data_IF_874682211185
#
_entry.id   IF_874682211185
#
_cell.length_a   1.000
_cell.length_b   1.000
_cell.length_c   1.000
_cell.angle_alpha   90.00
_cell.angle_beta   90.00
_cell.angle_gamma   90.00
#
_symmetry.space_group_name_H-M   'P 1'
#
loop_
_entity.id
_entity.type
_entity.pdbx_description
1 polymer ?
#
# COMPACT_ATOMS: atom_id res chain seq x y z
N UNK A 1 9.66 -4.30 -36.00
CA UNK A 1 10.41 -3.26 -35.73
C UNK A 1 11.31 -3.00 -34.50
N UNK A 2 12.26 -2.78 -34.89
CA UNK A 2 13.51 -3.50 -33.70
C UNK A 2 13.42 -2.27 -32.54
N UNK A 3 13.08 -2.18 -31.68
CA UNK A 3 13.82 -1.64 -30.28
C UNK A 3 14.77 -2.07 -29.60
N UNK A 4 15.42 -2.00 -29.61
CA UNK A 4 16.96 -2.42 -28.85
C UNK A 4 16.55 -1.80 -27.24
N UNK A 5 16.18 -3.39 -26.88
CA UNK A 5 15.88 -3.84 -25.70
C UNK A 5 17.43 -2.30 -25.18
N UNK A 6 16.88 -1.58 -24.35
CA UNK A 6 17.84 -0.37 -23.68
C UNK A 6 18.38 -0.92 -22.51
N UNK A 7 19.46 -1.67 -22.83
CA UNK A 7 20.64 -2.08 -21.63
C UNK A 7 20.46 -1.77 -20.36
N UNK A 8 20.05 -2.13 -19.52
CA UNK A 8 19.74 -1.43 -18.09
C UNK A 8 20.95 -1.25 -17.44
N UNK A 9 21.55 0.25 -17.08
CA UNK A 9 23.05 -0.01 -17.00
C UNK A 9 22.50 0.43 -15.30
N UNK A 10 23.23 -0.42 -14.40
CA UNK A 10 23.38 -0.50 -13.08
C UNK A 10 23.25 0.97 -12.22
N UNK A 11 22.94 1.56 -11.66
CA UNK A 11 23.43 3.10 -10.54
C UNK A 11 24.95 2.55 -10.33
N UNK A 12 25.19 1.45 -9.41
CA UNK A 12 26.61 0.99 -9.51
C UNK A 12 27.35 -0.08 -10.13
N UNK A 13 28.17 -0.28 -10.58
CA UNK A 13 28.65 -0.93 -11.78
C UNK A 13 28.82 -2.01 -10.97
N UNK A 14 28.13 -3.53 -11.24
CA UNK A 14 28.38 -4.82 -10.53
C UNK A 14 30.42 -5.06 -10.29
N UNK A 15 31.28 -4.24 -10.43
CA UNK A 15 32.38 -4.69 -10.54
C UNK A 15 32.94 -3.70 -9.32
N UNK A 16 31.99 -2.49 -8.79
CA UNK A 16 32.20 -2.37 -7.39
C UNK A 16 32.10 -2.79 -5.84
N UNK A 17 33.31 -3.01 -5.50
CA UNK A 17 33.02 -3.78 -3.86
C UNK A 17 32.95 -2.58 -2.80
N UNK A 18 31.54 -2.55 -2.40
CA UNK A 18 31.40 -1.60 -1.34
C UNK A 18 30.37 -2.44 -0.26
N UNK A 19 30.46 -1.71 1.23
CA UNK A 19 29.58 -2.13 1.61
C UNK A 19 27.75 -1.97 2.00
N UNK A 20 27.46 -3.44 1.94
CA UNK A 20 25.71 -3.42 1.64
C UNK A 20 25.01 -3.95 3.01
N UNK A 21 25.24 -5.17 3.34
CA UNK A 21 24.83 -5.67 5.17
C UNK A 21 25.95 -5.57 5.69
N UNK A 22 26.00 -4.11 6.85
CA UNK A 22 26.30 -4.50 7.78
C UNK A 22 25.45 -4.69 9.27
N UNK A 23 25.82 -4.65 9.78
CA UNK A 23 25.74 -4.38 11.46
C UNK A 23 24.38 -3.12 11.65
N UNK A 24 24.99 -2.33 11.47
CA UNK A 24 24.49 -1.05 11.44
C UNK A 24 22.73 -0.96 10.11
N UNK A 25 23.36 -1.12 9.08
CA UNK A 25 22.38 -1.40 7.95
C UNK A 25 21.42 -2.52 8.40
N UNK A 26 21.28 -3.73 8.93
CA UNK A 26 20.79 -4.33 9.42
C UNK A 26 20.07 -4.15 10.28
N UNK A 27 20.40 -3.56 11.64
CA UNK A 27 20.02 -2.68 12.35
C UNK A 27 18.97 -2.12 12.20
N UNK A 28 19.85 -0.84 12.03
CA UNK A 28 18.55 0.41 11.20
C UNK A 28 17.38 -0.14 10.50
N UNK A 29 17.36 -1.00 9.58
CA UNK A 29 16.40 -1.82 8.89
C UNK A 29 15.49 -2.42 10.00
N UNK A 30 15.69 -2.89 10.34
CA UNK A 30 14.86 -3.86 11.68
C UNK A 30 14.14 -2.69 12.64
N UNK A 31 14.82 -1.45 13.07
CA UNK A 31 14.67 -0.85 13.72
C UNK A 31 12.78 -0.07 12.64
N UNK A 32 13.38 0.53 11.54
CA UNK A 32 12.61 1.10 10.57
C UNK A 32 11.18 -0.16 10.61
N UNK A 33 11.50 -1.13 10.18
CA UNK A 33 10.65 -2.02 9.84
C UNK A 33 9.77 -2.47 11.00
N UNK A 34 10.16 -2.27 12.19
CA UNK A 34 8.75 -2.36 12.97
C UNK A 34 8.08 -0.68 13.30
N UNK A 35 8.83 0.18 12.70
CA UNK A 35 8.25 1.42 12.86
C UNK A 35 7.31 1.70 12.09
N UNK A 36 7.13 1.56 11.09
CA UNK A 36 6.63 1.58 9.76
C UNK A 36 5.60 0.25 9.23
N UNK A 37 5.61 -0.90 10.55
CA UNK A 37 4.85 -1.84 10.49
C UNK A 37 3.65 -1.47 10.93
N UNK A 38 3.86 -0.98 12.71
CA UNK A 38 2.79 -0.07 13.21
C UNK A 38 2.24 0.68 12.30
N UNK A 39 2.80 1.72 12.15
CA UNK A 39 2.18 2.61 11.35
C UNK A 39 1.56 2.72 9.91
N UNK A 40 1.62 1.34 9.16
CA UNK A 40 0.84 1.04 8.23
C UNK A 40 -0.24 0.13 8.51
N UNK A 41 -0.24 -0.55 9.79
CA UNK A 41 -1.13 -1.43 10.34
C UNK A 41 -2.24 -0.19 10.56
N UNK A 42 -2.06 0.64 11.59
CA UNK A 42 -2.69 1.92 11.87
C UNK A 42 -3.34 2.61 10.67
N UNK A 43 -2.08 2.98 9.67
CA UNK A 43 -2.87 3.94 8.95
C UNK A 43 -4.30 2.87 7.86
N UNK A 44 -3.55 1.75 7.73
CA UNK A 44 -4.41 0.28 6.81
C UNK A 44 -5.54 0.22 7.46
N UNK A 45 -5.53 0.41 8.29
CA UNK A 45 -6.77 0.08 9.43
C UNK A 45 -7.71 1.45 9.02
N UNK A 46 -7.25 2.47 8.76
CA UNK A 46 -8.16 3.97 9.06
C UNK A 46 -8.67 4.04 8.04
N UNK A 47 -7.59 3.87 6.47
CA UNK A 47 -7.54 4.18 5.28
C UNK A 47 -7.96 3.18 4.46
N UNK A 48 -8.12 1.89 5.11
CA UNK A 48 -8.03 0.90 4.00
C UNK A 48 -7.35 0.60 2.70
N UNK A 49 -5.87 1.52 2.64
CA UNK A 49 -4.64 1.07 1.93
C UNK A 49 -3.71 1.42 2.89
N UNK A 50 -2.32 0.88 2.35
CA UNK A 50 -1.05 0.64 3.14
C UNK A 50 0.02 1.90 2.54
N UNK A 51 0.59 2.66 2.93
CA UNK A 51 1.65 3.16 2.59
C UNK A 51 3.00 2.74 2.24
N UNK A 52 3.95 3.05 1.48
CA UNK A 52 5.18 2.55 0.94
C UNK A 52 6.15 3.07 2.05
N UNK A 53 6.77 2.15 2.76
CA UNK A 53 7.60 2.80 3.85
C UNK A 53 8.83 2.63 3.11
N UNK A 54 9.40 1.63 1.95
CA UNK A 54 10.63 2.13 1.40
C UNK A 54 10.68 3.25 1.24
N UNK A 55 10.05 4.79 0.69
CA UNK A 55 10.33 5.69 0.22
C UNK A 55 11.25 6.59 1.70
N UNK A 56 10.43 6.58 2.97
CA UNK A 56 10.39 7.32 4.07
C UNK A 56 11.84 6.32 4.71
N UNK A 57 12.46 5.33 4.61
CA UNK A 57 12.65 4.42 5.21
C UNK A 57 14.65 4.69 4.36
N UNK A 58 14.79 4.93 2.80
CA UNK A 58 15.24 5.51 2.19
C UNK A 58 15.96 6.23 2.63
N UNK A 59 15.02 7.47 2.63
CA UNK A 59 15.57 9.09 3.17
C UNK A 59 16.28 8.84 4.69
N UNK A 60 15.40 8.47 6.19
CA UNK A 60 15.78 8.41 7.28
C UNK A 60 17.42 7.56 7.10
N UNK A 61 16.86 7.12 6.54
CA UNK A 61 18.23 5.34 6.49
C UNK A 61 19.60 6.13 5.90
N UNK A 62 19.70 6.99 4.74
CA UNK A 62 20.71 7.52 4.34
C UNK A 62 21.00 8.78 4.94
N UNK A 63 20.19 9.44 5.67
CA UNK A 63 20.24 10.59 6.82
C UNK A 63 20.87 10.16 7.87
N UNK A 64 20.52 9.12 8.33
CA UNK A 64 21.07 8.39 9.84
C UNK A 64 22.35 7.95 9.45
N UNK A 65 22.75 7.02 8.61
CA UNK A 65 23.89 6.63 8.05
C UNK A 65 25.51 7.49 7.91
N UNK A 66 24.50 8.56 7.18
CA UNK A 66 25.27 9.69 6.67
C UNK A 66 26.05 10.94 8.00
N UNK A 67 25.23 11.05 9.05
CA UNK A 67 25.03 11.83 10.21
C UNK A 67 25.19 11.33 11.52
N UNK A 68 25.16 10.01 11.41
CA UNK A 68 25.98 9.68 12.70
C UNK A 68 26.43 8.64 12.61
N UNK A 69 26.69 7.99 11.86
CA UNK A 69 27.82 6.82 11.09
C UNK A 69 28.71 7.04 10.67
N UNK A 70 28.48 8.44 9.88
CA UNK A 70 29.87 8.89 8.78
C UNK A 70 29.93 7.79 7.58
N UNK A 71 28.90 7.26 7.35
CA UNK A 71 28.87 6.39 6.14
C UNK A 71 28.35 6.99 4.86
N UNK A 72 28.58 6.80 3.86
CA UNK A 72 27.96 7.57 2.68
C UNK A 72 28.14 6.32 1.67
N UNK A 73 27.09 5.05 1.64
CA UNK A 73 26.94 3.92 1.28
C UNK A 73 25.81 4.30 0.50
N UNK A 74 25.37 3.81 -0.86
CA UNK A 74 23.86 4.01 -1.36
C UNK A 74 22.94 2.48 -0.82
N UNK A 75 24.16 1.66 -1.04
CA UNK A 75 24.33 -0.06 -0.76
C UNK A 75 23.37 0.22 0.43
N UNK A 76 24.15 -0.12 1.45
CA UNK A 76 23.55 0.55 3.39
C UNK A 76 22.20 0.89 3.43
N UNK A 77 22.12 2.28 2.29
CA UNK A 77 20.56 2.84 2.96
C UNK A 77 19.62 1.52 1.91
N UNK A 78 19.96 1.22 0.84
CA UNK A 78 19.08 0.53 -0.07
C UNK A 78 18.45 -0.98 0.77
N UNK A 79 19.77 -1.44 1.69
CA UNK A 79 19.19 -2.52 2.42
C UNK A 79 18.37 -1.97 3.70
N UNK A 80 18.65 -1.27 4.43
CA UNK A 80 17.64 -0.27 5.14
C UNK A 80 16.40 -0.14 4.80
N UNK A 81 16.23 0.05 3.71
CA UNK A 81 15.11 0.30 2.93
C UNK A 81 14.03 -0.48 2.58
N UNK A 82 14.91 -1.90 2.24
CA UNK A 82 14.42 -3.17 1.61
C UNK A 82 13.63 -3.49 2.90
N UNK A 83 14.41 -3.62 4.12
CA UNK A 83 14.14 -4.34 5.37
C UNK A 83 12.97 -3.26 5.79
N UNK A 84 13.15 -2.04 5.75
CA UNK A 84 11.95 -1.56 6.11
C UNK A 84 10.55 -1.90 5.09
N UNK A 85 10.48 -1.68 4.26
CA UNK A 85 9.34 -2.37 3.45
C UNK A 85 9.01 -4.09 3.51
N UNK A 86 9.63 -4.61 4.21
CA UNK A 86 9.57 -6.23 4.52
C UNK A 86 8.20 -5.94 5.65
N UNK A 87 8.19 -5.00 6.59
CA UNK A 87 7.40 -4.39 7.62
C UNK A 87 6.28 -4.19 6.80
N UNK A 88 5.24 -2.98 5.65
CA UNK A 88 4.88 -2.84 5.28
C UNK A 88 3.79 -4.07 4.41
N UNK A 89 4.79 -5.05 3.97
CA UNK A 89 4.23 -5.95 3.02
C UNK A 89 3.43 -7.10 4.55
N UNK A 90 4.03 -7.24 5.47
CA UNK A 90 3.47 -8.27 6.85
C UNK A 90 2.49 -7.29 7.46
N UNK A 91 2.55 -6.76 7.57
CA UNK A 91 1.46 -5.58 7.85
C UNK A 91 0.01 -5.56 6.79
N UNK A 92 0.00 -5.58 5.67
CA UNK A 92 -0.81 -5.68 4.47
C UNK A 92 -1.20 -7.18 4.53
N UNK A 93 -0.29 -7.52 5.19
CA UNK A 93 -1.04 -9.99 5.17
C UNK A 93 -2.22 -9.64 6.56
N UNK A 94 -1.57 -8.69 7.48
CA UNK A 94 -2.18 -8.61 8.85
C UNK A 94 -3.51 -7.97 9.08
N UNK A 95 -3.87 -6.67 8.43
CA UNK A 95 -4.87 -5.87 8.51
C UNK A 95 -6.01 -6.55 7.73
N UNK A 96 -5.94 -7.15 6.76
CA UNK A 96 -6.97 -7.80 6.17
C UNK A 96 -7.59 -8.78 5.87
N UNK A 97 -6.67 -9.76 7.07
CA UNK A 97 -7.04 -11.39 7.56
C UNK A 97 -6.95 -11.05 9.14
N UNK A 98 -6.78 -10.71 10.04
CA UNK A 98 -7.50 -10.80 11.35
C UNK A 98 -8.28 -9.79 11.36
N UNK A 99 -8.73 -8.51 10.71
CA UNK A 99 -10.14 -7.98 11.05
C UNK A 99 -11.16 -8.94 10.54
N UNK A 100 -11.06 -9.56 9.57
CA UNK A 100 -12.01 -10.69 8.65
C UNK A 100 -12.17 -11.72 9.54
N UNK A 101 -11.10 -12.57 10.56
CA UNK A 101 -11.47 -13.87 11.41
C UNK A 101 -12.06 -13.04 12.73
N UNK A 102 -11.66 -11.71 13.17
CA UNK A 102 -12.66 -11.21 14.27
C UNK A 102 -13.89 -10.95 14.21
N UNK A 103 -14.07 -10.06 13.35
CA UNK A 103 -15.31 -10.02 12.40
C UNK A 103 -16.30 -11.08 12.47
N UNK A 104 -15.80 -12.59 11.79
CA UNK A 104 -16.59 -13.84 12.13
C UNK A 104 -16.86 -14.24 13.78
N UNK A 105 -16.57 -13.71 14.36
CA UNK A 105 -16.56 -14.17 16.20
C UNK A 105 -15.15 -14.84 16.62
N UNK A 106 -14.29 -15.03 16.07
CA UNK A 106 -13.26 -15.67 16.45
C UNK A 106 -12.56 -14.72 17.12
N UNK A 107 -12.22 -15.02 18.31
CA UNK A 107 -11.03 -14.28 19.63
C UNK A 107 -9.93 -14.66 18.80
N UNK A 108 -9.02 -13.60 18.98
CA UNK A 108 -7.40 -14.10 18.75
C UNK A 108 -6.66 -14.01 19.98
N UNK A 109 -6.28 -14.72 20.39
CA UNK A 109 -5.37 -14.52 21.29
C UNK A 109 -3.86 -13.80 20.95
N UNK A 110 -2.63 -13.32 21.57
CA UNK A 110 -2.01 -12.58 21.29
C UNK A 110 -0.77 -13.38 20.72
N UNK A 111 -0.73 -14.87 21.32
CA UNK A 111 -0.08 -15.28 20.99
C UNK A 111 -0.62 -16.13 19.28
N UNK A 112 -1.23 -16.55 18.99
CA UNK A 112 -1.99 -16.70 17.65
C UNK A 112 -1.55 -15.81 16.72
N UNK A 113 -1.51 -14.78 17.17
CA UNK A 113 -1.23 -13.40 16.40
C UNK A 113 -0.12 -13.58 15.77
N UNK A 114 0.61 -14.00 17.16
CA UNK A 114 2.52 -13.72 16.75
C UNK A 114 2.03 -15.30 15.86
N UNK A 115 2.28 -16.04 15.96
CA UNK A 115 1.94 -17.44 15.37
C UNK A 115 1.97 -17.29 13.73
N UNK A 116 0.14 -16.60 13.75
CA UNK A 116 -0.23 -16.89 12.07
C UNK A 116 0.70 -15.79 11.51
N UNK A 117 0.97 -14.70 12.25
CA UNK A 117 1.88 -13.40 11.40
C UNK A 117 3.67 -13.94 11.07
N UNK A 118 4.39 -14.32 12.24
CA UNK A 118 5.34 -15.75 11.89
C UNK A 118 5.13 -16.41 10.73
N UNK A 119 4.30 -17.47 10.77
CA UNK A 119 4.42 -18.25 9.71
C UNK A 119 3.68 -17.99 8.45
N UNK A 120 2.75 -16.93 8.51
CA UNK A 120 2.72 -15.80 7.35
C UNK A 120 3.65 -15.33 6.41
N UNK A 121 4.49 -14.73 7.32
CA UNK A 121 5.86 -14.22 6.93
C UNK A 121 7.11 -15.20 6.14
N UNK A 122 6.93 -15.93 6.88
CA UNK A 122 7.85 -17.51 6.54
C UNK A 122 7.27 -18.27 4.72
N UNK A 123 5.84 -18.24 4.77
CA UNK A 123 5.43 -18.19 3.59
C UNK A 123 5.29 -17.33 2.58
N UNK A 124 5.54 -16.03 2.68
CA UNK A 124 5.76 -15.14 1.88
C UNK A 124 7.15 -15.13 1.46
N UNK A 125 8.14 -15.36 2.41
CA UNK A 125 9.22 -15.48 2.14
C UNK A 125 9.89 -16.30 0.82
N UNK A 126 8.92 -17.65 1.34
CA UNK A 126 8.98 -18.64 0.29
C UNK A 126 8.31 -18.93 -0.93
N UNK A 127 7.46 -18.09 -1.41
CA UNK A 127 6.92 -17.51 -2.35
C UNK A 127 7.43 -16.76 -3.27
N UNK A 128 8.32 -15.63 -2.43
CA UNK A 128 8.95 -14.33 -3.21
C UNK A 128 10.16 -14.98 -4.52
N UNK A 129 10.64 -16.16 -3.73
CA UNK A 129 11.74 -16.63 -4.87
C UNK A 129 10.97 -17.14 -6.35
N UNK A 130 10.25 -18.23 -6.39
CA UNK A 130 9.38 -18.50 -7.72
C UNK A 130 8.77 -17.41 -8.34
N UNK A 131 8.25 -16.24 -7.66
CA UNK A 131 7.82 -14.64 -8.04
C UNK A 131 8.90 -14.31 -8.57
N UNK A 132 9.87 -14.24 -8.18
CA UNK A 132 10.82 -13.01 -9.18
C UNK A 132 10.93 -13.45 -10.19
N UNK A 133 11.44 -14.92 -10.80
CA UNK A 133 11.17 -15.02 -11.98
C UNK A 133 10.71 -14.32 -13.38
N UNK A 134 9.62 -14.68 -12.38
CA UNK A 134 8.02 -13.83 -13.81
C UNK A 134 7.88 -12.20 -13.50
N UNK A 135 7.87 -11.96 -12.36
CA UNK A 135 7.46 -10.77 -12.13
C UNK A 135 9.29 -9.60 -12.26
N UNK A 136 10.33 -9.71 -12.51
CA UNK A 136 11.20 -9.02 -12.83
C UNK A 136 11.93 -9.55 -13.77
N UNK A 137 11.91 -10.92 -14.41
CA UNK A 137 12.76 -11.11 -15.25
C UNK A 137 11.93 -11.27 -16.84
N UNK A 138 10.86 -12.12 -16.16
CA UNK A 138 9.56 -12.32 -17.33
C UNK A 138 8.99 -10.98 -18.17
N UNK A 139 8.45 -10.63 -17.18
CA UNK A 139 7.25 -9.31 -16.90
C UNK A 139 8.37 -7.59 -17.27
N UNK A 140 9.68 -8.16 -17.56
CA UNK A 140 10.90 -6.64 -17.50
C UNK A 140 10.48 -5.78 -18.39
N UNK A 141 10.10 -4.78 -17.82
CA UNK A 141 9.66 -3.31 -18.58
C UNK A 141 8.11 -3.73 -19.10
N UNK A 142 7.42 -4.61 -18.99
CA UNK A 142 5.93 -4.71 -18.80
C UNK A 142 4.87 -3.22 -17.40
N UNK A 143 5.60 -4.65 -16.23
CA UNK A 143 5.54 -3.96 -15.33
C UNK A 143 5.99 -2.84 -14.85
N UNK A 144 5.17 -1.56 -14.21
CA UNK A 144 6.18 -0.61 -13.72
C UNK A 144 5.96 -0.84 -12.08
N UNK A 145 7.15 -0.31 -12.24
CA UNK A 145 7.34 -0.63 -10.62
C UNK A 145 7.43 0.83 -9.60
N UNK A 146 6.23 1.52 -10.15
CA UNK A 146 6.33 3.01 -9.51
C UNK A 146 6.77 2.83 -8.13
N UNK A 147 6.82 2.29 -7.08
CA UNK A 147 7.39 2.79 -5.94
C UNK A 147 8.85 2.43 -6.06
N UNK A 148 8.73 1.70 -6.28
CA UNK A 148 10.67 0.94 -6.28
C UNK A 148 11.47 2.29 -7.16
N UNK A 149 11.02 2.72 -8.41
CA UNK A 149 11.41 3.67 -8.93
C UNK A 149 11.40 4.93 -8.31
N UNK A 150 10.59 5.17 -7.37
CA UNK A 150 10.44 6.43 -6.05
C UNK A 150 11.59 6.09 -5.55
N UNK A 151 11.44 5.06 -4.74
CA UNK A 151 12.28 5.06 -3.68
C UNK A 151 14.03 4.81 -4.34
N UNK A 152 14.23 4.50 -5.33
CA UNK A 152 15.23 4.37 -6.00
C UNK A 152 15.99 6.01 -6.63
N UNK A 153 14.71 6.52 -6.85
CA UNK A 153 15.37 8.30 -6.99
C UNK A 153 15.18 9.03 -5.73
N UNK A 154 14.83 8.10 -4.84
CA UNK A 154 15.11 9.06 -3.42
C UNK A 154 16.40 8.74 -2.90
N UNK A 155 16.93 7.12 -2.81
CA UNK A 155 18.16 6.64 -2.54
C UNK A 155 19.02 8.01 -3.40
N UNK A 156 19.19 8.06 -4.43
CA UNK A 156 20.34 8.39 -5.54
C UNK A 156 20.25 9.91 -5.32
N UNK A 157 19.34 10.62 -4.57
CA UNK A 157 19.19 12.19 -4.90
C UNK A 157 19.76 12.27 -3.29
N UNK A 158 19.21 11.46 -2.06
CA UNK A 158 19.66 11.51 -0.86
C UNK A 158 20.99 11.33 -0.69
N UNK A 159 21.46 10.26 -1.56
CA UNK A 159 22.89 9.51 -1.41
C UNK A 159 23.88 10.62 -2.06
N UNK A 160 23.61 11.58 -3.44
CA UNK A 160 24.20 12.30 -3.45
C UNK A 160 24.57 13.63 -2.26
N UNK A 161 23.66 13.75 -1.47
CA UNK A 161 23.54 15.44 -0.97
C UNK A 161 23.03 16.26 -1.36
N UNK A 162 23.34 17.33 -0.44
CA UNK A 162 23.01 18.46 -1.06
C UNK A 162 21.69 19.20 -1.31
N UNK A 163 21.23 19.91 -2.18
CA UNK A 163 19.49 20.84 -2.76
C UNK A 163 18.89 19.04 -3.01
N UNK A 164 19.16 18.01 -3.16
CA UNK A 164 18.16 16.50 -3.54
C UNK A 164 17.62 16.47 -2.29
N UNK A 165 18.59 16.19 -1.10
CA UNK A 165 18.18 15.49 -0.05
C UNK A 165 17.86 17.00 1.07
N UNK A 166 17.76 17.91 1.51
CA UNK A 166 17.13 19.17 1.68
C UNK A 166 15.67 19.19 1.23
N UNK A 167 15.36 18.98 0.09
CA UNK A 167 14.44 18.91 -0.89
C UNK A 167 13.40 17.77 -0.15
N UNK A 168 13.72 16.60 -0.72
CA UNK A 168 13.36 15.69 0.18
C UNK A 168 12.97 15.38 1.69
N UNK A 169 13.93 16.06 2.26
CA UNK A 169 13.48 16.00 4.49
C UNK A 169 12.51 17.26 4.34
N UNK A 170 12.33 18.64 3.19
CA UNK A 170 11.28 19.44 3.78
C UNK A 170 9.98 18.62 3.09
N UNK A 171 9.56 17.91 2.37
CA UNK A 171 8.69 17.75 1.99
C UNK A 171 8.28 16.29 2.97
N UNK A 172 9.14 15.65 3.84
CA UNK A 172 8.67 14.82 4.86
C UNK A 172 8.32 15.97 6.07
N UNK A 173 9.27 17.13 6.75
CA UNK A 173 8.94 17.83 7.65
C UNK A 173 7.34 18.39 7.13
N UNK A 174 7.20 19.08 5.86
CA UNK A 174 6.22 19.69 5.74
C UNK A 174 4.87 18.47 5.70
N UNK A 175 4.30 17.03 5.18
CA UNK A 175 4.00 15.98 5.71
C UNK A 175 3.66 15.85 6.96
N UNK A 176 4.61 15.79 7.67
CA UNK A 176 4.77 15.53 9.63
C UNK A 176 4.06 16.78 9.61
N UNK A 177 4.65 17.77 9.24
CA UNK A 177 3.33 19.11 9.76
C UNK A 177 1.66 19.19 9.85
N UNK A 178 1.72 19.06 8.35
CA UNK A 178 0.54 18.90 7.95
C UNK A 178 -0.78 17.61 8.57
N UNK A 179 0.55 16.48 8.75
CA UNK A 179 -0.24 15.74 9.51
C UNK A 179 -0.69 16.01 10.66
N UNK A 180 0.10 16.68 11.72
CA UNK A 180 0.50 17.18 12.96
C UNK A 180 -1.05 18.01 13.74
N UNK A 181 -1.03 18.67 12.60
CA UNK A 181 -1.67 20.11 12.42
C UNK A 181 -3.79 19.25 12.61
N UNK A 182 -3.72 18.34 11.02
CA UNK A 182 -5.16 17.67 11.07
C UNK A 182 -5.25 16.91 11.82
N UNK A 183 -4.35 16.15 12.11
CA UNK A 183 -4.96 14.20 12.89
C UNK A 183 -4.65 14.73 14.17
N UNK A 184 -3.29 15.26 14.71
CA UNK A 184 -2.44 15.57 16.01
C UNK A 184 -3.75 16.73 16.65
N UNK A 185 -4.00 18.06 15.92
CA UNK A 185 -4.53 18.93 16.73
C UNK A 185 -5.89 19.19 16.15
N UNK A 186 -6.27 18.44 15.47
CA UNK A 186 -7.82 18.07 14.57
C UNK A 186 -7.88 19.97 14.14
N UNK A 187 -7.24 20.48 13.61
CA UNK A 187 -7.40 21.60 13.03
C UNK A 187 -8.64 21.71 11.97
N UNK A 188 -8.85 20.49 11.35
CA UNK A 188 -9.75 20.43 10.08
C UNK A 188 -9.96 19.06 10.22
N UNK A 189 -11.12 18.65 9.29
CA UNK A 189 -11.72 17.16 9.06
C UNK A 189 -10.82 16.64 7.60
N UNK A 190 -10.41 15.05 8.12
CA UNK A 190 -9.67 14.41 7.53
C UNK A 190 -10.09 13.82 6.49
N UNK A 191 -12.12 13.65 6.65
CA UNK A 191 -12.86 13.35 5.77
C UNK A 191 -13.98 13.83 5.46
N UNK A 192 -14.04 14.94 5.21
CA UNK A 192 -15.21 15.71 5.17
C UNK A 192 -15.91 14.95 4.01
N UNK A 193 -17.51 15.15 4.24
CA UNK A 193 -18.65 13.76 3.67
C UNK A 193 -19.79 14.67 3.54
N UNK A 194 -20.35 15.11 2.01
CA UNK A 194 -21.30 16.38 2.14
C UNK A 194 -22.64 15.21 1.54
N UNK A 195 -24.05 15.09 2.09
CA UNK A 195 -24.63 14.05 1.68
C UNK A 195 -25.33 15.09 0.31
N UNK A 196 -26.36 13.88 -0.55
CA UNK A 196 -26.59 14.63 -2.11
C UNK A 196 -28.40 13.99 -1.68
N UNK A 197 -28.92 14.65 -1.01
CA UNK A 197 -30.50 14.15 -1.12
C UNK A 197 -30.97 13.63 -2.26
N UNK A 198 -30.87 14.91 -2.87
CA UNK A 198 -31.63 14.35 -4.59
C UNK A 198 -30.90 13.24 -4.95
N UNK A 199 -30.13 12.72 -5.19
CA UNK A 199 -29.56 11.54 -5.95
C UNK A 199 -29.24 10.47 -4.87
N UNK A 200 -29.68 10.53 -3.23
CA UNK A 200 -29.92 9.81 -2.39
C UNK A 200 -28.28 9.06 -1.80
N UNK A 201 -27.27 10.04 -2.45
CA UNK A 201 -25.95 9.81 -2.54
C UNK A 201 -25.12 10.87 -1.75
N UNK A 202 -23.70 10.53 -1.23
CA UNK A 202 -22.84 11.60 -0.65
C UNK A 202 -21.52 11.43 -1.63
N UNK A 203 -20.92 12.80 -1.76
CA UNK A 203 -19.30 13.13 -1.44
C UNK A 203 -18.61 13.54 -0.49
N UNK A 204 -17.70 12.72 -0.83
CA UNK A 204 -16.40 13.08 0.52
C UNK A 204 -15.26 12.66 0.03
N UNK A 205 -14.01 12.72 0.71
CA UNK A 205 -12.68 12.71 0.01
C UNK A 205 -12.31 12.56 1.41
N UNK A 206 -11.05 11.19 1.28
CA UNK A 206 -9.70 11.36 2.57
C UNK A 206 -8.93 12.40 2.35
N UNK A 207 -9.08 13.55 3.02
CA UNK A 207 -8.29 14.40 3.06
C UNK A 207 -6.76 14.36 3.94
N UNK A 208 -5.89 13.61 3.81
CA UNK A 208 -5.00 12.47 4.27
C UNK A 208 -3.71 13.03 3.40
N UNK A 209 -2.78 14.18 4.36
CA UNK A 209 -1.25 14.08 3.27
C UNK A 209 -0.39 12.76 2.63
N UNK A 210 -0.59 11.57 3.48
CA UNK A 210 -0.34 10.54 3.17
C UNK A 210 -0.92 9.84 1.31
N UNK A 211 -2.11 10.06 1.06
CA UNK A 211 -3.04 9.74 -0.09
C UNK A 211 -2.64 10.20 -0.96
N UNK A 212 -2.68 11.96 -0.51
CA UNK A 212 -2.01 13.02 -1.87
C UNK A 212 -0.55 12.24 -2.22
N UNK A 213 0.18 11.93 -1.27
CA UNK A 213 1.33 11.12 -1.53
C UNK A 213 1.07 10.12 -2.67
N UNK A 214 0.68 9.12 -2.18
CA UNK A 214 0.44 7.38 -2.83
C UNK A 214 -0.30 7.73 -4.34
N UNK A 215 -1.26 8.66 -4.21
CA UNK A 215 -1.37 9.40 -5.95
C UNK A 215 -0.35 9.98 -6.59
N UNK A 216 0.24 10.84 -6.18
CA UNK A 216 1.33 11.50 -7.08
C UNK A 216 2.52 10.10 -7.40
N UNK A 217 2.51 9.40 -6.68
CA UNK A 217 3.52 8.15 -6.98
C UNK A 217 3.08 7.65 -8.10
N UNK A 218 1.99 6.71 -7.66
CA UNK A 218 1.22 5.79 -8.43
C UNK A 218 0.90 6.34 -9.66
N UNK A 219 0.09 7.87 -9.82
CA UNK A 219 -0.20 8.78 -11.23
C UNK A 219 -1.43 8.73 -11.58
N UNK A 220 -1.45 9.64 -12.22
CA UNK A 220 -2.84 10.02 -13.27
C UNK A 220 -3.51 8.54 -12.97
N UNK A 221 -3.09 7.85 -13.96
CA UNK A 221 -3.76 6.88 -14.47
C UNK A 221 -4.12 5.80 -13.58
N UNK A 222 -3.61 5.71 -12.74
CA UNK A 222 -4.19 4.31 -11.22
C UNK A 222 -5.28 5.62 -11.04
N UNK A 223 -4.54 6.77 -10.57
CA UNK A 223 -5.45 7.67 -9.96
C UNK A 223 -7.30 7.91 -10.82
N UNK A 224 -6.92 8.18 -11.60
CA UNK A 224 -8.53 8.04 -12.19
C UNK A 224 -9.05 7.00 -12.38
N UNK A 225 -8.80 5.43 -12.72
CA UNK A 225 -9.32 4.32 -12.60
C UNK A 225 -10.18 3.57 -10.87
N UNK A 226 -9.58 4.15 -10.02
CA UNK A 226 -9.68 4.51 -8.55
C UNK A 226 -11.19 5.47 -8.55
N UNK A 227 -10.55 6.64 -9.19
CA UNK A 227 -11.67 7.17 -8.81
C UNK A 227 -12.95 7.41 -9.64
N UNK A 228 -12.63 6.47 -10.91
CA UNK A 228 -13.55 6.40 -11.28
C UNK A 228 -14.28 4.69 -10.79
N UNK A 229 -14.29 4.17 -10.07
CA UNK A 229 -14.60 3.21 -9.42
C UNK A 229 -15.24 3.83 -8.37
N UNK A 230 -14.48 4.69 -7.56
CA UNK A 230 -15.43 5.63 -6.25
C UNK A 230 -16.97 5.84 -7.19
N UNK A 231 -16.98 6.96 -8.30
CA UNK A 231 -17.86 7.66 -9.07
C UNK A 231 -19.12 6.28 -9.27
N UNK A 232 -18.65 5.65 -9.83
CA UNK A 232 -19.43 4.16 -9.73
C UNK A 232 -19.96 3.66 -8.93
N UNK A 233 -19.27 3.32 -7.98
CA UNK A 233 -19.80 2.92 -6.54
C UNK A 233 -20.94 4.23 -5.80
N UNK A 234 -20.57 5.05 -5.72
CA UNK A 234 -21.38 6.18 -5.27
C UNK A 234 -22.47 6.95 -6.01
N UNK A 235 -22.44 7.25 -7.40
CA UNK A 235 -23.26 7.68 -8.07
C UNK A 235 -23.82 6.87 -9.02
N UNK A 236 -23.34 5.49 -9.32
CA UNK A 236 -24.28 4.48 -10.29
C UNK A 236 -24.91 3.72 -9.20
N UNK A 237 -23.98 2.78 -8.44
CA UNK A 237 -24.40 1.34 -7.40
C UNK A 237 -25.22 1.94 -6.61
N UNK A 238 -25.00 3.12 -5.42
CA UNK A 238 -26.05 3.47 -4.43
C UNK A 238 -27.34 4.12 -4.99
N UNK A 239 -27.58 5.04 -5.41
CA UNK A 239 -29.32 5.43 -6.61
C UNK A 239 -29.54 4.19 -7.04
N UNK A 240 -29.03 3.05 -7.72
CA UNK A 240 -29.55 1.81 -8.36
C UNK A 240 -29.96 0.44 -7.12
N UNK A 241 -29.66 0.82 -6.24
CA UNK A 241 -30.03 0.20 -4.83
C UNK A 241 -31.21 0.63 -4.40
N UNK A 242 -31.02 1.81 -3.80
CA UNK A 242 -32.06 2.55 -3.46
C UNK A 242 -33.37 2.36 -4.61
N UNK A 243 -33.15 2.67 -5.85
CA UNK A 243 -34.41 2.47 -7.09
C UNK A 243 -34.79 0.80 -6.45
N UNK A 244 -33.95 0.27 -7.09
CA UNK A 244 -34.51 -1.35 -6.85
C UNK A 244 -35.28 -1.63 -5.63
N UNK A 245 -34.39 -1.50 -4.50
CA UNK A 245 -34.67 -1.62 -2.74
C UNK A 245 -35.96 -1.16 -2.25
N UNK A 246 -36.40 0.37 -3.08
CA UNK A 246 -37.56 1.03 -2.59
C UNK A 246 -38.65 0.20 -2.14
N UNK A 247 -39.27 -0.87 -3.72
CA UNK A 247 -40.06 -1.65 -3.10
C UNK A 247 -40.44 -2.93 -2.47
N UNK A 248 -38.71 -3.10 -1.36
CA UNK A 248 -38.92 -4.38 -0.72
C UNK A 248 -39.97 -3.76 0.66
N UNK A 249 -40.35 -4.75 0.67
CA UNK A 249 -41.07 -4.89 2.10
C UNK A 249 -40.95 -5.39 3.68
N UNK A 250 -39.21 -6.15 3.43
CA UNK A 250 -38.47 -6.84 4.10
C UNK A 250 -37.45 -6.34 4.14
N UNK A 251 -36.05 -6.63 5.04
CA UNK A 251 -35.19 -6.17 4.97
C UNK A 251 -33.99 -7.40 4.36
N UNK A 252 -33.16 -6.80 3.58
CA UNK A 252 -32.51 -7.78 2.34
C UNK A 252 -30.90 -8.37 3.05
N UNK A 253 -30.78 -8.84 3.39
CA UNK A 253 -29.39 -9.27 4.28
C UNK A 253 -28.17 -8.58 3.49
N UNK A 254 -26.80 -8.47 3.71
CA UNK A 254 -26.94 -7.98 5.37
C UNK A 254 -27.42 -7.61 6.24
N UNK A 255 -27.85 -6.15 5.53
CA UNK A 255 -28.51 -5.06 6.82
C UNK A 255 -30.02 -6.14 6.90
N UNK A 256 -30.39 -5.26 8.50
CA UNK A 256 -31.74 -5.67 8.90
C UNK A 256 -32.48 -4.10 9.20
N UNK A 257 -32.42 -3.30 8.09
CA UNK A 257 -33.64 -2.39 7.96
C UNK A 257 -34.27 -2.57 6.48
N UNK A 258 -34.92 -1.84 6.32
CA UNK A 258 -35.44 -1.60 4.85
C UNK A 258 -34.70 -0.61 4.01
N UNK A 259 -34.29 -0.50 2.76
CA UNK A 259 -32.94 0.26 2.18
C UNK A 259 -33.76 1.40 1.63
N UNK A 260 -35.31 1.54 1.86
CA UNK A 260 -36.12 2.38 1.67
C UNK A 260 -35.60 3.77 2.73
N UNK A 261 -35.43 3.00 3.73
CA UNK A 261 -35.10 3.77 5.33
C UNK A 261 -33.72 4.05 5.12
N UNK A 262 -32.48 3.70 4.43
CA UNK A 262 -31.41 3.92 4.61
C UNK A 262 -30.44 4.63 3.92
N UNK A 263 -29.84 5.51 4.64
CA UNK A 263 -29.00 6.71 3.66
C UNK A 263 -28.03 6.01 3.06
N UNK A 264 -27.31 7.04 2.30
CA UNK A 264 -26.23 6.78 1.62
C UNK A 264 -25.09 5.85 2.27
N UNK A 265 -24.34 6.12 3.03
CA UNK A 265 -23.08 5.72 4.03
C UNK A 265 -23.89 3.89 4.78
N UNK A 266 -25.30 3.84 5.02
CA UNK A 266 -25.35 2.45 5.29
C UNK A 266 -25.50 1.46 4.40
N UNK A 267 -26.07 2.07 3.30
CA UNK A 267 -26.29 1.37 1.94
C UNK A 267 -24.46 0.46 1.46
N UNK A 268 -24.16 1.71 1.41
CA UNK A 268 -22.40 1.78 1.39
C UNK A 268 -21.77 0.55 2.22
N UNK A 269 -22.02 1.08 3.69
CA UNK A 269 -21.45 0.06 4.39
C UNK A 269 -22.22 -1.57 4.58
N UNK A 270 -23.28 -1.52 4.04
CA UNK A 270 -23.90 -2.83 4.21
C UNK A 270 -24.13 -3.90 2.42
N UNK A 271 -23.93 -2.81 1.19
CA UNK A 271 -23.90 -3.54 0.54
C UNK A 271 -22.58 -3.39 -0.35
N UNK A 272 -22.45 -2.01 -0.51
CA UNK A 272 -21.15 -2.02 -1.83
C UNK A 272 -19.49 -2.02 -1.20
N UNK A 273 -19.81 -2.56 0.06
CA UNK A 273 -18.48 -2.96 0.84
C UNK A 273 -18.51 -4.48 0.03
N UNK A 274 -19.30 -5.16 0.51
CA UNK A 274 -19.35 -6.48 -0.34
C UNK A 274 -19.12 -7.13 -1.87
N UNK A 275 -20.13 -5.84 -2.35
CA UNK A 275 -20.00 -5.96 -4.01
C UNK A 275 -18.11 -5.77 -3.90
N UNK A 276 -17.78 -4.95 -3.71
CA UNK A 276 -16.12 -4.56 -3.47
C UNK A 276 -15.17 -5.55 -3.38
N UNK A 277 -15.42 -6.04 -2.04
CA UNK A 277 -14.87 -7.61 -1.79
C UNK A 277 -14.97 -8.26 -2.52
N UNK A 278 -16.13 -8.61 -3.12
CA UNK A 278 -16.31 -9.82 -4.21
C UNK A 278 -15.93 -9.33 -5.52
N UNK A 279 -15.52 -8.18 -5.93
CA UNK A 279 -14.44 -7.70 -7.13
C UNK A 279 -13.39 -7.85 -7.03
N UNK A 280 -12.76 -7.44 -6.01
CA UNK A 280 -11.41 -8.01 -5.19
C UNK A 280 -11.05 -9.21 -5.54
N UNK A 281 -11.86 -10.07 -4.82
CA UNK A 281 -11.64 -11.24 -4.60
C UNK A 281 -11.79 -11.82 -6.25
N UNK A 282 -12.69 -11.76 -7.12
CA UNK A 282 -12.60 -11.94 -8.52
C UNK A 282 -11.37 -11.60 -9.05
N UNK A 283 -11.04 -10.02 -9.16
CA UNK A 283 -9.70 -9.89 -9.77
C UNK A 283 -8.79 -10.70 -8.98
N UNK A 284 -8.59 -10.96 -8.21
CA UNK A 284 -7.07 -11.75 -7.87
C UNK A 284 -7.68 -13.32 -8.18
N UNK A 285 -8.48 -14.10 -7.79
CA UNK A 285 -8.41 -15.15 -8.54
C UNK A 285 -8.05 -15.20 -10.09
N UNK A 286 -8.80 -14.74 -10.98
CA UNK A 286 -8.80 -14.30 -12.40
C UNK A 286 -7.11 -13.52 -12.44
N UNK A 287 -6.25 -13.33 -11.87
CA UNK A 287 -4.98 -12.82 -12.09
C UNK A 287 -4.10 -14.30 -11.95
N UNK A 288 -4.63 -14.91 -10.66
CA UNK A 288 -3.81 -16.04 -10.17
C UNK A 288 -3.86 -16.78 -11.32
N UNK A 289 -5.10 -16.98 -12.05
CA UNK A 289 -5.48 -18.07 -12.80
C UNK A 289 -4.62 -17.91 -14.49
N UNK A 290 -4.16 -16.58 -14.66
CA UNK A 290 -3.22 -16.22 -15.69
C UNK A 290 -2.30 -16.42 -15.24
N UNK A 291 -1.59 -16.07 -14.26
CA UNK A 291 -0.26 -16.49 -13.85
C UNK A 291 0.16 -17.78 -13.47
N UNK A 292 -0.83 -19.17 -13.26
CA UNK A 292 -1.02 -20.15 -12.79
C UNK A 292 0.14 -20.91 -13.71
N UNK A 293 0.34 -20.19 -15.20
CA UNK A 293 1.19 -21.36 -16.37
C UNK A 293 2.91 -20.56 -16.35
N UNK A 294 3.15 -19.73 -15.90
CA UNK A 294 4.52 -19.07 -15.64
C UNK A 294 4.74 -19.62 -14.25
N UNK A 295 4.23 -19.05 -13.22
CA UNK A 295 4.38 -20.15 -11.60
C UNK A 295 4.50 -21.65 -11.88
N UNK A 296 3.93 -22.52 -12.58
CA UNK A 296 3.82 -23.98 -13.17
C UNK A 296 5.47 -24.21 -13.92
N UNK A 297 5.82 -23.39 -14.91
CA UNK A 297 7.20 -22.97 -15.48
C UNK A 297 8.28 -23.00 -14.04
N UNK A 298 8.29 -21.78 -14.01
CA UNK A 298 9.49 -21.73 -12.64
C UNK A 298 9.25 -23.00 -11.70
N UNK A 299 8.58 -23.12 -11.35
CA UNK A 299 8.84 -24.23 -10.58
C UNK A 299 9.33 -26.36 -11.06
N UNK A 300 8.88 -26.27 -12.21
CA UNK A 300 9.57 -27.01 -13.25
C UNK A 300 11.55 -27.02 -13.37
N UNK A 301 11.73 -25.50 -13.32
CA UNK A 301 12.86 -25.16 -14.00
C UNK A 301 14.24 -24.97 -12.20
N UNK A 302 13.57 -24.89 -11.45
CA UNK A 302 13.70 -24.94 -9.98
C UNK A 302 14.71 -26.43 -9.37
#
# INVERSE_FOLDING_TARGET
>A
MNEKKKQFKPFISMDTVMSEATTVSVGLGILFAVIFAASNVYLGLKTGITIAAAIPAAILGTGVLKAVFKKNSILEANLVASVAAVGESLAGGIIFTLPAIIIWGHDLSMLSIAIITILGGLIGILFVVPFREYLIVEEHGILLFPESVAAYEILVNANKGGEGFKTVLKGLGMGGIFKFLSGGLGLWSEGPTWVIAKLGTAFGFNAVASLLGVGFIVGTGVAILMFSGALLAWFGFIPLIKFIGAGASSPIFPATKLISEMSAIEIWSNYIRYIGAGGVAAGGFISLAKSAPAIIGSFKEA
#
